data_IF_519770065663
#
_entry.id   IF_519770065663
#
_cell.length_a   1.000
_cell.length_b   1.000
_cell.length_c   1.000
_cell.angle_alpha   90.00
_cell.angle_beta   90.00
_cell.angle_gamma   90.00
#
_symmetry.space_group_name_H-M   'P 1'
#
loop_
_entity.id
_entity.type
_entity.pdbx_description
1 polymer ?
#
# COMPACT_ATOMS: atom_id res chain seq x y z
N UNK A 1 1.94 26.76 33.65
CA UNK A 1 2.96 26.06 33.10
C UNK A 1 3.26 25.77 31.43
N UNK A 2 4.75 25.52 31.19
CA UNK A 2 5.05 25.00 30.03
C UNK A 2 4.16 23.49 30.72
N UNK A 3 4.69 22.86 31.14
CA UNK A 3 4.23 21.60 31.56
C UNK A 3 3.37 20.51 31.02
N UNK A 4 2.74 21.92 32.12
CA UNK A 4 0.75 21.35 32.30
C UNK A 4 -0.03 21.60 30.48
N UNK A 5 0.79 22.52 29.66
CA UNK A 5 0.46 22.86 27.97
C UNK A 5 0.81 21.34 27.48
N UNK A 6 1.99 20.63 27.85
CA UNK A 6 2.62 19.96 27.24
C UNK A 6 2.05 18.47 27.43
N UNK A 7 1.70 18.20 28.83
CA UNK A 7 0.80 17.14 29.27
C UNK A 7 -0.92 17.39 29.12
N UNK A 8 -1.01 18.31 29.17
CA UNK A 8 -3.01 18.12 27.87
C UNK A 8 -3.02 18.25 26.96
N UNK A 9 -1.97 18.36 26.23
CA UNK A 9 -1.72 17.96 24.61
C UNK A 9 -1.43 16.47 24.09
N UNK A 10 -0.52 15.88 25.07
CA UNK A 10 -0.29 14.41 25.03
C UNK A 10 -1.10 13.76 25.36
N UNK A 11 -2.12 14.23 26.27
CA UNK A 11 -3.84 13.88 26.74
C UNK A 11 -4.36 13.53 25.38
N UNK A 12 -4.61 14.45 25.01
CA UNK A 12 -5.11 14.99 23.68
C UNK A 12 -4.51 13.91 22.64
N UNK A 13 -3.29 14.00 22.13
CA UNK A 13 -2.87 12.91 21.22
C UNK A 13 -3.42 11.33 21.68
N UNK A 14 -2.88 11.13 22.21
CA UNK A 14 -2.98 9.52 23.20
C UNK A 14 -4.48 9.09 22.90
N UNK A 15 -5.64 10.31 23.30
CA UNK A 15 -6.98 10.01 23.17
C UNK A 15 -7.40 9.46 21.86
N UNK A 16 -6.94 10.83 20.95
CA UNK A 16 -6.98 10.25 18.75
C UNK A 16 -6.60 9.26 18.94
N UNK A 17 -5.18 8.91 19.04
CA UNK A 17 -4.70 7.53 18.84
C UNK A 17 -5.32 6.30 19.04
N UNK A 18 -5.94 6.50 20.67
CA UNK A 18 -6.73 5.18 21.21
C UNK A 18 -7.92 5.13 20.55
N UNK A 19 -8.86 6.43 20.52
CA UNK A 19 -9.98 5.96 19.75
C UNK A 19 -9.63 5.96 18.28
N UNK A 20 -9.14 6.27 17.81
CA UNK A 20 -8.80 6.10 16.02
C UNK A 20 -9.21 4.34 15.64
N UNK A 21 -9.90 4.65 14.49
CA UNK A 21 -10.83 3.15 13.90
C UNK A 21 -10.29 2.96 12.62
N UNK A 22 -9.11 2.64 12.00
CA UNK A 22 -8.78 2.75 10.75
C UNK A 22 -9.58 1.35 10.31
N UNK A 23 -10.32 1.61 9.39
CA UNK A 23 -11.44 0.88 8.31
C UNK A 23 -10.98 0.80 7.20
N UNK A 24 -10.87 -0.60 6.24
CA UNK A 24 -10.51 -0.57 5.46
C UNK A 24 -11.71 -0.18 4.36
N UNK A 25 -11.66 0.25 3.15
CA UNK A 25 -13.14 0.57 2.55
C UNK A 25 -13.21 -0.12 1.11
N UNK A 26 -12.36 0.42 0.64
CA UNK A 26 -12.07 -0.56 -0.97
C UNK A 26 -10.93 -0.29 -1.52
N UNK A 27 -10.15 -0.88 -2.80
CA UNK A 27 -9.08 -0.62 -3.19
C UNK A 27 -9.66 0.49 -4.35
N UNK A 28 -8.40 1.41 -4.61
CA UNK A 28 -8.71 2.81 -5.80
C UNK A 28 -7.35 2.06 -6.80
N UNK A 29 -7.29 3.60 -8.01
CA UNK A 29 -6.12 3.65 -8.72
C UNK A 29 -5.94 4.50 -8.12
N UNK A 30 -4.28 4.66 -7.65
CA UNK A 30 -3.53 5.72 -7.26
C UNK A 30 -3.80 7.13 -8.00
N UNK A 31 -3.58 7.55 -8.94
CA UNK A 31 -4.33 8.56 -9.62
C UNK A 31 -5.43 9.18 -9.02
N UNK A 32 -6.49 8.49 -8.91
CA UNK A 32 -7.85 8.46 -8.42
C UNK A 32 -8.29 9.20 -7.37
N UNK A 33 -7.57 8.53 -6.79
CA UNK A 33 -7.59 8.18 -4.88
C UNK A 33 -6.74 9.01 -3.80
N UNK A 34 -5.25 9.16 -4.92
CA UNK A 34 -4.51 9.35 -3.65
C UNK A 34 -4.37 11.39 -4.05
N UNK A 35 -4.85 12.13 -2.98
CA UNK A 35 -4.32 13.91 -3.29
C UNK A 35 -3.24 13.90 -3.74
N UNK A 36 -2.96 14.43 -5.09
CA UNK A 36 -1.81 15.32 -5.62
C UNK A 36 -1.36 14.73 -6.26
N UNK A 37 -1.83 13.14 -6.69
CA UNK A 37 -1.36 12.64 -7.47
C UNK A 37 -1.55 12.60 -9.29
N UNK A 38 -0.61 12.27 -10.22
CA UNK A 38 -1.08 12.67 -11.41
C UNK A 38 0.14 12.08 -12.06
N UNK A 39 -0.21 11.68 -13.70
CA UNK A 39 0.83 10.46 -14.30
C UNK A 39 2.19 10.96 -14.69
N UNK A 40 2.70 11.76 -13.82
CA UNK A 40 3.73 12.04 -13.86
C UNK A 40 4.44 12.52 -12.34
N UNK A 41 3.70 12.09 -11.43
CA UNK A 41 4.14 11.80 -9.63
C UNK A 41 4.24 10.25 -9.42
N UNK A 42 6.05 10.42 -8.98
CA UNK A 42 6.10 9.28 -8.13
C UNK A 42 6.09 9.34 -6.72
N UNK A 43 5.44 8.78 -5.86
CA UNK A 43 5.61 8.90 -4.38
C UNK A 43 6.86 7.57 -4.35
N UNK A 44 7.48 7.61 -2.88
CA UNK A 44 8.33 7.26 -2.55
C UNK A 44 8.42 7.55 -1.12
N UNK A 45 9.38 6.58 -0.09
CA UNK A 45 8.99 6.01 1.24
C UNK A 45 10.15 7.08 1.50
N UNK A 46 10.27 7.56 3.05
CA UNK A 46 11.11 8.60 3.85
C UNK A 46 10.37 10.15 3.53
N UNK A 47 11.44 10.75 3.47
CA UNK A 47 11.63 12.18 3.95
C UNK A 47 11.72 12.86 2.23
N UNK A 48 11.48 13.94 2.13
CA UNK A 48 11.92 14.59 0.59
C UNK A 48 13.68 13.68 -0.10
N UNK A 49 13.64 13.81 -1.03
CA UNK A 49 14.76 13.49 -1.52
C UNK A 49 15.05 13.65 -3.23
N UNK A 50 15.42 13.98 -3.85
CA UNK A 50 15.73 14.35 -5.19
C UNK A 50 16.43 12.50 -5.79
N UNK A 51 16.21 12.70 -7.02
CA UNK A 51 16.82 11.44 -8.29
C UNK A 51 18.13 10.99 -7.98
N UNK A 52 18.92 12.42 -7.69
CA UNK A 52 20.37 12.29 -7.80
C UNK A 52 20.64 11.37 -6.89
N UNK A 53 20.11 11.55 -5.60
CA UNK A 53 20.49 11.47 -4.14
C UNK A 53 20.08 9.70 -3.68
N UNK A 54 18.79 9.21 -4.16
CA UNK A 54 18.06 8.03 -4.34
C UNK A 54 19.21 7.00 -4.07
N UNK A 55 18.91 6.03 -3.44
CA UNK A 55 19.78 4.93 -3.58
C UNK A 55 19.90 3.76 -4.34
N UNK A 56 20.90 3.02 -4.89
CA UNK A 56 20.40 2.10 -5.77
C UNK A 56 19.04 1.41 -5.54
N UNK A 57 18.72 0.73 -4.85
CA UNK A 57 17.45 -0.14 -4.78
C UNK A 57 15.87 1.02 -5.02
N UNK A 58 16.28 2.58 -4.36
CA UNK A 58 14.98 3.23 -4.77
C UNK A 58 15.20 3.51 -6.55
N UNK A 59 15.92 3.59 -6.53
CA UNK A 59 16.18 3.64 -7.97
C UNK A 59 15.30 3.52 -8.62
N UNK A 60 15.70 1.76 -9.05
CA UNK A 60 15.68 0.92 -9.27
C UNK A 60 14.05 0.76 -9.26
N UNK A 61 13.75 0.69 -8.30
CA UNK A 61 11.98 0.74 -8.02
C UNK A 61 11.35 2.14 -8.99
N UNK A 62 12.19 3.20 -8.99
CA UNK A 62 11.95 4.34 -9.82
C UNK A 62 11.62 3.96 -11.34
N UNK A 63 12.60 3.17 -11.61
CA UNK A 63 13.42 3.06 -12.79
C UNK A 63 12.02 1.62 -13.72
N UNK A 64 11.57 0.47 -12.74
CA UNK A 64 10.66 -0.25 -12.70
C UNK A 64 9.07 0.47 -12.79
N UNK A 65 8.76 1.16 -11.73
CA UNK A 65 7.75 1.86 -12.13
C UNK A 65 7.55 2.91 -13.59
N UNK A 66 8.86 3.57 -13.56
CA UNK A 66 8.24 4.25 -15.60
C UNK A 66 8.27 3.41 -16.47
N UNK A 67 8.84 2.54 -16.67
CA UNK A 67 8.75 1.10 -17.38
C UNK A 67 7.33 0.53 -16.86
N UNK A 68 6.68 0.03 -15.93
CA UNK A 68 5.18 -0.06 -15.50
C UNK A 68 4.22 0.72 -16.06
N UNK A 69 4.41 2.18 -15.96
CA UNK A 69 3.52 3.12 -16.22
C UNK A 69 3.52 3.26 -18.20
N UNK A 70 4.81 2.76 -18.61
CA UNK A 70 4.75 3.08 -20.22
C UNK A 70 5.62 4.12 -20.46
N UNK A 71 6.27 4.55 -19.17
CA UNK A 71 6.70 6.12 -19.68
C UNK A 71 7.58 5.91 -20.25
N UNK A 72 8.61 5.01 -20.41
CA UNK A 72 9.90 4.25 -20.67
C UNK A 72 9.95 3.01 -21.06
N UNK A 73 10.55 2.29 -22.05
CA UNK A 73 10.52 1.38 -22.74
C UNK A 73 11.76 0.43 -22.17
N UNK A 74 12.74 0.74 -21.66
CA UNK A 74 14.07 0.42 -20.95
C UNK A 74 14.51 1.03 -19.30
N UNK A 75 15.49 0.57 -18.96
CA UNK A 75 16.40 1.03 -17.95
C UNK A 75 16.87 2.74 -18.60
N UNK A 76 17.51 2.46 -19.41
CA UNK A 76 18.12 4.11 -20.22
C UNK A 76 17.32 4.78 -20.22
N UNK A 77 15.87 4.88 -21.20
CA UNK A 77 15.03 5.70 -21.23
C UNK A 77 14.46 6.20 -19.55
N UNK A 78 14.36 5.26 -18.89
CA UNK A 78 13.44 5.38 -17.37
C UNK A 78 14.74 6.13 -16.65
N UNK A 79 15.93 6.29 -17.06
CA UNK A 79 16.98 7.05 -15.78
C UNK A 79 17.02 8.19 -16.95
N UNK A 80 17.16 8.21 -17.94
CA UNK A 80 16.94 9.81 -18.87
C UNK A 80 15.80 10.76 -18.34
N UNK A 81 14.67 9.75 -18.09
CA UNK A 81 13.07 10.76 -18.15
C UNK A 81 13.33 10.70 -16.69
N UNK A 82 13.67 10.03 -15.67
CA UNK A 82 14.03 10.27 -14.03
C UNK A 82 14.84 11.68 -13.63
N UNK A 83 16.09 11.74 -14.56
CA UNK A 83 16.61 12.52 -14.65
C UNK A 83 16.45 14.10 -15.10
N UNK A 84 15.51 14.02 -16.19
CA UNK A 84 15.21 14.90 -16.87
C UNK A 84 14.41 16.50 -15.89
N UNK A 85 13.75 16.00 -15.05
CA UNK A 85 13.09 16.92 -14.20
C UNK A 85 11.38 17.35 -14.62
N UNK A 86 10.96 16.40 -15.36
CA UNK A 86 9.53 16.05 -15.50
C UNK A 86 8.84 15.20 -14.90
N UNK A 87 9.41 14.27 -14.45
CA UNK A 87 8.83 13.51 -12.89
C UNK A 87 9.36 14.69 -11.35
N UNK A 88 7.82 14.25 -10.96
CA UNK A 88 7.52 14.65 -9.69
C UNK A 88 7.84 13.88 -8.91
N UNK A 89 8.96 13.95 -7.13
CA UNK A 89 8.57 13.00 -6.69
C UNK A 89 8.80 13.66 -5.28
N UNK A 90 7.70 12.84 -4.54
CA UNK A 90 7.22 13.18 -3.13
C UNK A 90 7.27 12.22 -2.64
N UNK A 91 7.50 12.13 -0.86
CA UNK A 91 7.34 11.61 -0.09
C UNK A 91 6.05 10.93 0.17
N UNK A 92 5.27 9.51 0.26
CA UNK A 92 3.94 9.25 0.15
C UNK A 92 3.37 9.89 1.58
N UNK A 93 4.23 10.29 2.80
CA UNK A 93 3.55 10.92 3.94
C UNK A 93 3.17 12.19 3.57
N UNK A 94 3.26 12.89 3.03
CA UNK A 94 3.27 14.48 2.16
C UNK A 94 1.60 14.25 1.17
N UNK A 95 0.95 12.93 1.09
CA UNK A 95 -0.29 12.30 0.36
C UNK A 95 -1.33 11.44 0.95
N UNK A 96 -0.53 11.11 2.51
CA UNK A 96 -1.68 10.39 2.98
C UNK A 96 -1.20 9.15 2.97
N UNK A 97 -0.50 8.65 2.00
CA UNK A 97 -0.10 7.50 1.87
C UNK A 97 1.11 7.01 2.63
N UNK A 98 1.56 5.64 2.64
CA UNK A 98 2.92 4.82 2.98
C UNK A 98 3.29 3.98 2.02
N UNK A 99 4.40 3.49 2.23
CA UNK A 99 4.87 2.47 1.15
C UNK A 99 5.93 1.45 1.92
N UNK A 100 6.11 0.65 1.93
CA UNK A 100 7.06 -0.41 2.63
C UNK A 100 8.43 -0.39 1.68
N UNK A 101 9.37 -0.27 2.38
CA UNK A 101 10.81 -0.50 1.75
C UNK A 101 11.05 0.91 0.75
N UNK A 102 11.47 0.59 -0.39
CA UNK A 102 11.45 1.55 -1.55
C UNK A 102 10.17 2.28 -1.77
N UNK A 103 9.26 2.15 -1.47
CA UNK A 103 8.14 2.59 -1.07
C UNK A 103 7.16 3.47 -2.15
N UNK A 104 7.87 3.40 -3.32
CA UNK A 104 7.39 3.57 -4.68
C UNK A 104 6.12 3.21 -5.12
N UNK A 105 5.36 4.36 -5.56
CA UNK A 105 3.74 4.13 -5.68
C UNK A 105 3.57 5.34 -7.54
N UNK A 106 3.05 4.70 -8.22
CA UNK A 106 3.19 5.38 -9.38
C UNK A 106 1.39 5.32 -9.86
N UNK A 107 1.11 6.23 -10.71
CA UNK A 107 -0.20 6.63 -11.47
C UNK A 107 -1.33 5.11 -11.23
N UNK A 108 -0.97 4.19 -12.19
CA UNK A 108 -1.65 3.12 -12.40
C UNK A 108 -1.80 2.35 -11.44
N UNK A 109 -0.91 1.74 -10.15
CA UNK A 109 -1.01 1.45 -8.89
C UNK A 109 -2.31 1.32 -8.20
N UNK A 110 -2.82 0.00 -8.08
CA UNK A 110 -3.96 -0.43 -7.09
C UNK A 110 -3.32 -0.20 -6.02
N UNK A 111 -3.88 0.49 -5.13
CA UNK A 111 -3.97 0.85 -3.53
C UNK A 111 -5.12 0.46 -3.02
N UNK A 112 -4.88 0.02 -1.71
CA UNK A 112 -5.59 -0.24 -0.62
C UNK A 112 -6.30 1.62 0.30
N UNK A 113 -7.59 2.17 -0.03
CA UNK A 113 -8.48 2.93 0.95
C UNK A 113 -8.41 2.21 2.13
N UNK A 114 -8.41 3.48 3.32
CA UNK A 114 -8.70 2.87 4.47
C UNK A 114 -8.86 4.20 4.78
N UNK A 115 -10.15 4.60 5.84
CA UNK A 115 -10.60 5.57 6.41
C UNK A 115 -10.70 5.36 7.86
N UNK A 116 -10.34 6.40 8.89
CA UNK A 116 -10.03 6.47 10.34
C UNK A 116 -11.43 7.00 10.61
N UNK A 117 -12.68 5.91 10.65
CA UNK A 117 -14.53 6.18 10.81
C UNK A 117 -14.55 7.05 11.82
N UNK A 118 -13.57 7.31 12.80
CA UNK A 118 -13.24 8.45 13.63
C UNK A 118 -13.35 9.63 13.42
N UNK A 119 -12.48 10.06 13.04
CA UNK A 119 -11.99 11.33 12.82
C UNK A 119 -12.02 11.79 11.06
N UNK A 120 -12.85 10.52 10.14
CA UNK A 120 -12.47 11.27 8.84
C UNK A 120 -11.66 10.90 7.56
N UNK A 121 -10.17 11.07 8.37
CA UNK A 121 -9.13 11.73 7.10
C UNK A 121 -8.65 10.02 7.06
N UNK A 122 -8.09 10.22 5.60
CA UNK A 122 -7.99 8.75 4.56
C UNK A 122 -6.69 8.23 4.56
N UNK A 123 -5.68 7.23 4.42
CA UNK A 123 -4.59 6.38 3.95
C UNK A 123 -4.56 5.62 2.83
N UNK A 124 -3.86 5.70 2.43
CA UNK A 124 -3.27 4.86 1.29
C UNK A 124 -1.81 3.97 1.35
N UNK A 125 -1.92 2.97 0.90
CA UNK A 125 -0.51 1.69 0.11
C UNK A 125 -0.76 0.91 -1.01
N UNK A 126 0.12 0.84 -1.64
CA UNK A 126 -0.30 0.09 -2.61
C UNK A 126 -0.25 -1.74 -1.85
N UNK A 127 -0.89 -2.56 -3.13
CA UNK A 127 -0.93 -3.83 -2.67
C UNK A 127 0.51 -4.34 -2.91
N UNK A 128 0.66 -5.54 -1.98
CA UNK A 128 1.78 -6.26 -1.62
C UNK A 128 2.15 -6.91 -2.84
N UNK A 129 3.15 -6.92 -3.31
CA UNK A 129 3.98 -7.58 -4.70
C UNK A 129 4.41 -9.01 -4.52
N UNK A 130 4.41 -9.35 -3.18
CA UNK A 130 5.01 -10.91 -3.05
C UNK A 130 6.67 -11.02 -2.51
N UNK A 131 7.07 -11.63 -2.86
CA UNK A 131 8.51 -12.15 -1.79
C UNK A 131 9.31 -12.55 -3.06
N UNK A 132 11.10 -12.06 -2.56
CA UNK A 132 12.06 -12.48 -3.89
C UNK A 132 12.20 -10.80 -4.63
N UNK A 133 11.77 -11.10 -5.92
CA UNK A 133 12.57 -9.86 -6.83
C UNK A 133 11.24 -9.25 -6.86
N UNK A 134 11.26 -8.52 -6.59
CA UNK A 134 10.11 -7.12 -6.29
C UNK A 134 10.58 -5.70 -6.75
N UNK A 135 9.19 -5.10 -7.07
CA UNK A 135 9.66 -3.52 -7.15
C UNK A 135 10.08 -3.14 -5.58
N UNK A 136 9.54 -3.00 -4.78
CA UNK A 136 9.58 -2.42 -3.22
C UNK A 136 11.35 -2.71 -2.99
N UNK A 137 11.86 -3.86 -3.64
CA UNK A 137 13.78 -3.92 -3.34
C UNK A 137 14.53 -3.56 -4.30
N UNK A 138 13.98 -2.72 -5.70
CA UNK A 138 14.47 -1.93 -6.84
C UNK A 138 14.37 -3.09 -7.97
N UNK A 139 13.85 -4.14 -7.88
CA UNK A 139 13.84 -5.30 -9.00
C UNK A 139 12.80 -4.69 -9.71
N UNK A 140 13.14 -4.60 -11.53
CA UNK A 140 12.48 -4.44 -12.38
C UNK A 140 12.55 -4.98 -13.93
N UNK A 141 12.87 -6.35 -13.80
CA UNK A 141 12.75 -6.95 -14.57
C UNK A 141 11.49 -7.27 -15.36
N UNK A 142 11.12 -8.65 -16.99
CA UNK A 142 9.85 -8.33 -17.29
C UNK A 142 9.04 -9.10 -16.38
N UNK A 143 9.25 -10.06 -15.70
CA UNK A 143 8.74 -10.73 -14.56
C UNK A 143 7.89 -9.87 -13.30
N UNK A 144 9.04 -8.69 -13.16
CA UNK A 144 7.92 -7.74 -12.08
C UNK A 144 7.09 -6.91 -12.80
N UNK A 145 7.55 -6.70 -13.92
CA UNK A 145 6.61 -5.57 -14.01
C UNK A 145 5.05 -6.46 -14.83
N UNK A 146 4.94 -7.60 -15.58
CA UNK A 146 4.36 -8.72 -15.59
C UNK A 146 3.47 -8.85 -14.37
N UNK A 147 3.97 -8.94 -13.30
CA UNK A 147 3.48 -9.37 -12.22
C UNK A 147 2.85 -8.51 -11.52
N UNK A 148 2.97 -7.00 -11.75
CA UNK A 148 2.52 -5.96 -11.16
C UNK A 148 1.35 -5.42 -12.45
N UNK A 149 1.85 -5.66 -13.43
CA UNK A 149 0.45 -5.77 -14.48
C UNK A 149 -1.06 -6.60 -14.04
N UNK A 150 -0.37 -7.80 -13.79
CA UNK A 150 -1.11 -8.87 -13.29
C UNK A 150 -2.18 -8.25 -12.05
N UNK A 151 -1.60 -7.94 -11.14
CA UNK A 151 -1.97 -6.92 -10.03
C UNK A 151 -3.09 -5.83 -10.35
N UNK A 152 -2.83 -5.19 -11.06
CA UNK A 152 -3.99 -3.95 -11.62
C UNK A 152 -4.89 -4.96 -12.45
N UNK A 153 -4.56 -5.77 -13.01
CA UNK A 153 -5.69 -6.20 -13.66
C UNK A 153 -6.48 -7.11 -13.69
N UNK A 154 -6.37 -7.79 -12.44
CA UNK A 154 -6.73 -9.15 -11.85
C UNK A 154 -6.86 -9.36 -10.22
N UNK A 155 -5.57 -8.90 -9.56
CA UNK A 155 -5.15 -9.27 -8.48
C UNK A 155 -6.73 -7.84 -7.51
N UNK A 156 -6.51 -6.52 -7.90
CA UNK A 156 -7.11 -5.44 -7.41
C UNK A 156 -8.56 -5.77 -7.91
N UNK A 157 -8.49 -5.88 -9.19
CA UNK A 157 -10.19 -5.79 -9.63
C UNK A 157 -10.97 -7.04 -8.63
N UNK A 158 -10.25 -8.18 -8.84
CA UNK A 158 -11.00 -9.08 -7.87
C UNK A 158 -11.39 -9.01 -6.17
N UNK A 159 -10.56 -8.41 -5.56
CA UNK A 159 -10.47 -8.02 -4.33
C UNK A 159 -11.64 -7.03 -3.98
N UNK A 160 -11.06 -5.98 -4.92
CA UNK A 160 -12.51 -4.65 -4.94
C UNK A 160 -13.56 -5.35 -5.17
N UNK A 161 -14.19 -6.24 -5.44
CA UNK A 161 -15.33 -6.91 -5.83
C UNK A 161 -15.46 -7.89 -4.81
N UNK A 162 -14.70 -8.80 -3.89
CA UNK A 162 -14.74 -9.42 -2.60
C UNK A 162 -15.19 -7.90 -1.42
N UNK A 163 -14.82 -7.27 -1.68
CA UNK A 163 -14.54 -6.50 -0.76
C UNK A 163 -16.17 -4.92 -0.93
N UNK A 164 -16.17 -5.10 -1.76
CA UNK A 164 -17.83 -4.31 -1.98
C UNK A 164 -18.97 -5.19 -2.12
N UNK A 165 -18.89 -6.79 -2.15
CA UNK A 165 -19.66 -8.06 -1.06
C UNK A 165 -19.73 -8.10 0.50
N UNK A 166 -18.44 -7.99 0.59
CA UNK A 166 -18.23 -7.87 2.19
C UNK A 166 -18.46 -6.73 2.83
N UNK A 167 -18.28 -5.80 2.90
CA UNK A 167 -18.25 -4.18 3.25
C UNK A 167 -16.73 -3.83 3.76
N UNK A 168 -16.62 -3.10 4.52
CA UNK A 168 -15.57 -2.22 5.15
C UNK A 168 -14.98 -3.39 5.95
N UNK A 169 -14.06 -3.37 6.57
CA UNK A 169 -13.17 -4.35 7.17
C UNK A 169 -12.31 -3.11 8.76
N UNK A 170 -12.88 -3.42 9.89
CA UNK A 170 -12.25 -3.02 10.84
C UNK A 170 -10.54 -3.45 11.42
N UNK A 171 -9.74 -2.93 10.89
CA UNK A 171 -8.22 -3.46 10.96
C UNK A 171 -7.40 -3.47 12.60
N UNK A 172 -8.55 -2.62 13.08
CA UNK A 172 -7.34 -2.38 14.49
C UNK A 172 -8.18 -3.64 15.17
N UNK A 173 -9.38 -4.21 14.91
CA UNK A 173 -9.84 -5.31 15.45
C UNK A 173 -9.07 -6.35 14.84
N UNK A 174 -8.60 -6.59 13.56
CA UNK A 174 -8.36 -7.39 13.27
C UNK A 174 -6.77 -7.54 13.24
N UNK A 175 -6.10 -6.57 13.56
CA UNK A 175 -4.39 -6.48 13.92
C UNK A 175 -4.42 -6.87 15.82
N UNK A 176 -5.66 -6.38 16.32
CA UNK A 176 -5.60 -7.27 17.71
C UNK A 176 -5.43 -8.43 17.56
N UNK A 177 -6.65 -8.70 17.09
CA UNK A 177 -5.92 -10.63 16.82
C UNK A 177 -4.67 -11.04 16.06
N UNK A 178 -4.48 -10.43 15.34
CA UNK A 178 -3.47 -11.31 14.67
C UNK A 178 -2.11 -10.79 15.50
N UNK A 179 -1.79 -9.93 16.58
CA UNK A 179 -0.99 -9.65 17.89
C UNK A 179 -1.26 -10.44 18.56
N UNK A 180 -2.42 -11.53 19.34
CA UNK A 180 -2.74 -12.04 20.29
C UNK A 180 -2.52 -14.01 19.42
N UNK A 181 -2.30 -13.71 18.11
CA UNK A 181 -1.27 -15.01 17.23
C UNK A 181 -0.53 -14.59 16.78
N UNK A 182 0.62 -14.03 18.02
CA UNK A 182 2.11 -14.22 17.34
C UNK A 182 2.69 -13.55 16.64
N UNK A 183 2.08 -12.40 15.86
CA UNK A 183 2.00 -11.01 15.13
C UNK A 183 2.54 -10.00 15.45
N UNK A 184 3.48 -9.47 14.94
CA UNK A 184 3.90 -7.86 15.35
C UNK A 184 3.14 -6.81 14.23
N UNK A 185 2.61 -7.19 13.44
CA UNK A 185 2.34 -6.67 12.39
C UNK A 185 3.31 -5.46 11.42
N UNK A 186 4.18 -5.84 11.26
CA UNK A 186 5.90 -5.36 10.72
C UNK A 186 6.12 -6.24 10.15
N UNK A 187 6.92 -7.39 10.63
CA UNK A 187 8.27 -8.24 10.23
C UNK A 187 7.01 -9.80 10.08
N UNK A 188 6.44 -9.88 10.76
CA UNK A 188 5.60 -11.34 11.17
C UNK A 188 4.20 -10.65 10.73
N UNK A 189 3.38 -11.26 9.85
CA UNK A 189 2.37 -10.77 9.28
C UNK A 189 1.14 -11.74 8.96
N UNK A 190 1.71 -13.41 9.35
CA UNK A 190 1.45 -14.65 8.82
C UNK A 190 -0.31 -15.03 9.47
N UNK A 191 -0.12 -14.36 10.70
CA UNK A 191 -1.74 -14.75 11.52
C UNK A 191 -2.62 -13.45 10.27
N UNK A 192 -2.47 -12.60 10.62
CA UNK A 192 -3.19 -11.09 9.67
C UNK A 192 -3.63 -11.60 8.41
N UNK A 193 -2.43 -11.79 7.64
CA UNK A 193 -2.65 -12.79 6.27
C UNK A 193 -3.85 -13.58 6.18
N UNK A 194 -3.60 -14.68 7.41
CA UNK A 194 -4.90 -15.61 7.56
C UNK A 194 -6.24 -15.22 7.67
N UNK A 195 -5.94 -14.42 8.55
CA UNK A 195 -7.12 -13.37 9.08
C UNK A 195 -8.21 -12.90 8.19
N UNK A 196 -7.29 -12.30 6.94
CA UNK A 196 -7.93 -11.58 5.85
C UNK A 196 -8.35 -12.14 4.74
N UNK A 197 -7.58 -13.35 4.58
CA UNK A 197 -8.52 -14.70 3.78
C UNK A 197 -9.77 -15.14 4.00
N UNK A 198 -9.58 -15.49 5.45
CA UNK A 198 -10.90 -15.59 6.06
C UNK A 198 -11.70 -14.68 6.44
N UNK A 199 -11.46 -13.41 5.94
CA UNK A 199 -12.88 -12.63 5.59
C UNK A 199 -12.71 -12.76 4.37
N UNK A 200 -12.19 -12.78 3.56
CA UNK A 200 -12.58 -12.23 2.29
C UNK A 200 -12.93 -13.53 1.25
N UNK A 201 -12.58 -14.64 1.69
CA UNK A 201 -12.67 -15.97 0.51
C UNK A 201 -13.35 -16.07 0.40
N UNK A 202 -14.89 -16.59 1.29
CA UNK A 202 -16.30 -16.61 1.08
C UNK A 202 -16.93 -15.62 0.10
N UNK A 203 -16.33 -13.99 -0.41
CA UNK A 203 -17.00 -12.96 -1.26
C UNK A 203 -16.09 -12.93 -2.56
N UNK A 204 -14.80 -13.65 -2.31
CA UNK A 204 -13.41 -13.98 -3.45
C UNK A 204 -14.36 -15.33 -4.18
N UNK A 205 -15.38 -16.50 -4.01
CA UNK A 205 -16.05 -17.10 -4.62
C UNK A 205 -17.39 -16.61 -5.21
N UNK A 206 -17.94 -15.53 -4.65
CA UNK A 206 -19.12 -14.88 -5.00
C UNK A 206 -19.11 -14.04 -6.45
N UNK A 207 -17.33 -13.45 -6.38
CA UNK A 207 -17.04 -12.70 -7.31
C UNK A 207 -17.52 -12.85 -9.34
N UNK A 208 -17.11 -12.14 -9.77
CA UNK A 208 -17.21 -12.68 -11.14
C UNK A 208 -16.46 -13.55 -11.93
N UNK A 209 -14.98 -13.53 -11.61
CA UNK A 209 -14.10 -14.06 -12.15
C UNK A 209 -14.41 -15.27 -12.29
N UNK A 210 -13.16 -16.21 -12.92
CA UNK A 210 -13.35 -17.14 -13.42
C UNK A 210 -13.29 -17.77 -11.92
N UNK A 211 -13.04 -19.72 -11.96
CA UNK A 211 -12.81 -20.20 -10.53
C UNK A 211 -10.73 -20.63 -10.58
N UNK A 212 -10.41 -20.20 -11.82
CA UNK A 212 -9.02 -20.20 -12.23
C UNK A 212 -8.34 -18.95 -11.53
N UNK A 213 -9.20 -17.78 -11.87
CA UNK A 213 -8.40 -16.23 -11.35
C UNK A 213 -8.78 -16.58 -9.53
N UNK A 214 -10.16 -16.75 -9.38
CA UNK A 214 -10.00 -17.03 -8.22
C UNK A 214 -9.01 -17.76 -6.94
N UNK A 215 -8.93 -19.05 -7.30
CA UNK A 215 -7.24 -19.99 -6.93
C UNK A 215 -6.39 -19.33 -7.37
N UNK A 216 -6.02 -18.43 -7.92
CA UNK A 216 -4.97 -18.03 -8.63
C UNK A 216 -4.26 -16.63 -7.68
N UNK A 217 -5.52 -15.59 -7.37
CA UNK A 217 -5.20 -14.79 -6.18
C UNK A 217 -5.25 -15.60 -4.94
N UNK A 218 -6.11 -16.44 -4.17
CA UNK A 218 -5.87 -17.13 -3.08
C UNK A 218 -4.41 -17.58 -3.06
N UNK A 219 -4.14 -18.29 -3.75
CA UNK A 219 -2.72 -18.90 -3.67
C UNK A 219 -1.86 -17.55 -3.61
N UNK A 220 -1.65 -16.20 -4.64
CA UNK A 220 -0.82 -15.07 -4.55
C UNK A 220 -0.98 -14.73 -2.51
N UNK A 221 -2.15 -14.74 -2.03
CA UNK A 221 -2.02 -13.88 -0.76
C UNK A 221 -1.21 -15.22 0.17
N UNK A 222 -1.58 -16.43 -0.11
CA UNK A 222 -1.05 -17.36 0.99
C UNK A 222 0.10 -17.75 0.72
N UNK A 223 0.73 -17.51 -0.58
CA UNK A 223 2.37 -17.82 -0.55
C UNK A 223 3.58 -16.39 0.25
N UNK A 224 2.25 -15.43 0.38
CA UNK A 224 3.06 -14.36 0.91
C UNK A 224 2.43 -13.68 2.02
N UNK A 225 3.04 -13.89 2.70
CA UNK A 225 3.19 -13.93 5.03
C UNK A 225 3.43 -12.53 4.80
N UNK A 226 4.04 -11.82 3.61
CA UNK A 226 3.91 -10.22 4.16
C UNK A 226 2.89 -9.37 3.57
N UNK A 227 1.97 -10.18 2.66
CA UNK A 227 0.84 -9.15 2.58
C UNK A 227 0.08 -8.36 3.28
N UNK A 228 -0.83 -8.49 4.66
CA UNK A 228 -0.55 -7.95 5.37
C UNK A 228 -0.26 -6.94 6.12
N UNK A 229 1.21 -6.61 5.56
CA UNK A 229 2.18 -5.05 5.87
C UNK A 229 1.12 -4.24 5.44
N UNK A 230 1.03 -4.13 3.97
CA UNK A 230 0.39 -2.93 3.54
C UNK A 230 -1.16 -3.12 4.10
N UNK A 231 -1.21 -3.39 4.72
CA UNK A 231 -2.97 -3.04 5.57
C UNK A 231 -2.46 -2.23 7.09
N UNK A 232 -1.93 -2.82 7.74
CA UNK A 232 -1.10 -2.79 9.00
C UNK A 232 -0.08 -1.31 9.00
N UNK A 233 0.46 -0.84 7.83
CA UNK A 233 1.27 0.29 7.32
C UNK A 233 0.09 1.42 6.95
N UNK A 234 -0.40 1.47 5.97
CA UNK A 234 -1.77 2.82 6.32
C UNK A 234 -2.54 2.23 7.45
N UNK A 235 -2.85 1.81 8.14
CA UNK A 235 -3.81 1.97 9.18
C UNK A 235 -3.09 2.65 10.74
N UNK A 236 -1.49 2.31 10.74
CA UNK A 236 -0.83 2.94 11.82
C UNK A 236 -0.89 4.45 10.96
N UNK A 237 -0.90 4.46 9.77
CA UNK A 237 -0.70 6.28 9.43
C UNK A 237 -1.85 6.83 9.67
N UNK A 238 -3.07 5.90 9.36
CA UNK A 238 -4.74 6.80 9.64
C UNK A 238 -5.13 7.04 10.57
N UNK A 239 -4.50 5.99 11.92
CA UNK A 239 -4.71 6.65 13.26
C UNK A 239 -3.51 7.59 13.76
N UNK A 240 -2.42 7.60 13.01
CA UNK A 240 -1.58 8.65 13.51
C UNK A 240 -1.65 10.09 12.42
N UNK A 241 -2.71 10.52 12.06
CA UNK A 241 -2.67 11.57 11.27
C UNK A 241 -3.69 12.23 11.75
N UNK A 242 -4.80 11.54 12.21
CA UNK A 242 -5.71 12.41 12.90
C UNK A 242 -5.93 12.84 14.29
#
# INVERSE_FOLDING_TARGET
MVQERIEAANKKVMETILNGQPTLLDIGVAEEVIPGMTKKTILHAGPPIKWEKMSGPLKGAVIGALIYEGLAVDEKEATELAASGEISYNPCHHHNAVGPMAGVVSASMPVWILQNKKYGNHSYCTLNEGLGKVLRYGAYSDEVIKRLKWMENLLAPLLKQALKLHGPIDLKTMITQALQMGDEGHNRNRAGTSLLIRELAPYIIQTKFSEKEKIEVLKFIDSNDHFFLNLTMPAAKCTLDA
#
